data_IF_507281755537
#
_entry.id   IF_507281755537
#
_cell.length_a   1.000
_cell.length_b   1.000
_cell.length_c   1.000
_cell.angle_alpha   90.00
_cell.angle_beta   90.00
_cell.angle_gamma   90.00
#
_symmetry.space_group_name_H-M   'P 1'
#
loop_
_entity.id
_entity.type
_entity.pdbx_description
1 polymer ?
#
# COMPACT_ATOMS: atom_id res chain seq x y z
N UNK A 1 2.20 -2.34 -27.40
CA UNK A 1 0.90 -1.74 -27.64
C UNK A 1 0.10 -0.77 -28.37
N UNK A 2 -0.86 -0.90 -29.02
CA UNK A 2 -0.93 -0.02 -30.65
C UNK A 2 -1.79 1.51 -28.93
N UNK A 3 -0.99 2.57 -29.36
CA UNK A 3 -1.38 3.94 -28.98
C UNK A 3 -3.49 4.35 -29.04
N UNK A 4 -3.77 3.84 -30.03
CA UNK A 4 -5.22 3.80 -30.23
C UNK A 4 -6.12 2.77 -29.49
N UNK A 5 -5.22 1.97 -28.83
CA UNK A 5 -6.16 0.98 -28.00
C UNK A 5 -5.97 1.29 -27.13
N UNK A 6 -4.87 2.19 -26.27
CA UNK A 6 -4.57 3.12 -24.74
C UNK A 6 -5.87 4.33 -24.98
N UNK A 7 -5.94 4.90 -25.94
CA UNK A 7 -6.75 6.12 -25.94
C UNK A 7 -8.38 5.53 -25.99
N UNK A 8 -8.50 4.08 -26.73
CA UNK A 8 -9.91 3.80 -26.79
C UNK A 8 -10.65 3.22 -25.23
N UNK A 9 -9.79 2.12 -24.10
CA UNK A 9 -9.82 2.31 -22.96
C UNK A 9 -10.02 3.51 -21.75
N UNK A 10 -8.93 4.66 -21.91
CA UNK A 10 -9.22 6.10 -21.74
C UNK A 10 -10.25 6.47 -21.53
N UNK A 11 -10.63 6.67 -22.87
CA UNK A 11 -12.30 7.42 -23.45
C UNK A 11 -13.23 7.02 -22.30
N UNK A 12 -13.34 5.46 -22.54
CA UNK A 12 -13.98 4.22 -21.92
C UNK A 12 -14.36 3.91 -20.40
N UNK A 13 -13.16 4.44 -19.76
CA UNK A 13 -13.13 4.81 -18.21
C UNK A 13 -13.89 5.73 -18.33
N UNK A 14 -13.53 7.13 -18.73
CA UNK A 14 -13.89 8.17 -18.22
C UNK A 14 -15.56 8.32 -18.86
N UNK A 15 -16.16 7.64 -19.84
CA UNK A 15 -17.60 7.99 -19.76
C UNK A 15 -18.44 6.70 -18.76
N UNK A 16 -17.49 5.86 -18.07
CA UNK A 16 -18.20 4.91 -17.44
C UNK A 16 -17.95 5.28 -15.81
N UNK A 17 -17.04 6.35 -15.30
CA UNK A 17 -16.93 7.06 -14.12
C UNK A 17 -17.91 8.10 -14.47
N UNK A 18 -18.49 8.64 -15.42
CA UNK A 18 -19.14 10.11 -15.65
C UNK A 18 -20.73 9.14 -15.36
N UNK A 19 -21.08 7.86 -15.65
CA UNK A 19 -21.74 7.37 -15.98
C UNK A 19 -22.54 6.87 -13.84
N UNK A 20 -20.83 6.21 -13.16
CA UNK A 20 -21.13 5.94 -11.86
C UNK A 20 -21.23 7.05 -11.29
N UNK A 21 -21.06 8.48 -11.46
CA UNK A 21 -20.88 9.61 -10.49
C UNK A 21 -23.06 9.79 -10.94
N UNK A 22 -23.57 10.01 -12.12
CA UNK A 22 -24.76 9.87 -11.97
C UNK A 22 -25.65 8.61 -11.66
N UNK A 23 -25.14 8.14 -10.99
CA UNK A 23 -25.97 6.93 -10.42
C UNK A 23 -25.96 7.24 -8.86
N UNK A 24 -24.55 7.80 -8.49
CA UNK A 24 -24.77 7.83 -6.94
C UNK A 24 -25.45 9.23 -6.87
N UNK A 25 -25.67 9.98 -7.34
CA UNK A 25 -26.34 11.22 -7.13
C UNK A 25 -27.96 10.87 -7.56
N UNK A 26 -28.15 9.89 -8.18
CA UNK A 26 -29.57 9.45 -8.20
C UNK A 26 -30.35 9.43 -7.38
N UNK A 27 -29.35 8.41 -6.21
CA UNK A 27 -29.60 7.82 -4.78
C UNK A 27 -30.44 6.48 -5.22
N UNK A 28 -30.67 6.21 -6.23
CA UNK A 28 -31.34 4.80 -6.55
C UNK A 28 -30.57 3.31 -6.57
N UNK A 29 -31.18 2.77 -6.30
CA UNK A 29 -30.67 1.44 -6.07
C UNK A 29 -30.01 0.51 -7.82
N UNK A 30 -28.63 0.39 -7.60
CA UNK A 30 -28.52 -0.53 -8.98
C UNK A 30 -28.98 -0.76 -10.04
N UNK A 31 -29.92 -1.99 -9.31
CA UNK A 31 -30.44 -2.68 -10.32
C UNK A 31 -31.52 -1.97 -10.91
N UNK A 32 -32.47 -0.70 -10.13
CA UNK A 32 -33.89 0.16 -10.92
C UNK A 32 -32.87 1.30 -11.69
N UNK A 33 -31.73 2.08 -11.71
CA UNK A 33 -30.67 2.86 -11.99
C UNK A 33 -30.20 1.88 -13.18
N UNK A 34 -30.05 0.80 -13.80
CA UNK A 34 -29.55 -0.05 -14.39
C UNK A 34 -30.86 -0.51 -15.61
N UNK A 35 -31.52 -0.49 -15.30
CA UNK A 35 -33.26 -0.74 -15.51
C UNK A 35 -34.06 0.16 -16.55
N UNK A 36 -33.41 1.42 -15.88
CA UNK A 36 -34.22 2.85 -16.79
C UNK A 36 -33.14 3.13 -17.02
N UNK A 37 -31.73 2.97 -17.51
CA UNK A 37 -30.61 3.35 -18.72
C UNK A 37 -29.98 2.10 -19.53
N UNK A 38 -30.83 0.77 -19.60
CA UNK A 38 -30.80 -0.21 -20.17
C UNK A 38 -29.23 -0.83 -20.17
N UNK A 39 -28.81 -0.92 -18.76
CA UNK A 39 -27.40 -1.32 -18.70
C UNK A 39 -27.53 -2.31 -18.25
N UNK A 40 -26.70 -3.83 -18.43
CA UNK A 40 -26.89 -5.02 -17.31
C UNK A 40 -26.33 -4.54 -16.09
N UNK A 41 -26.65 -5.32 -15.03
CA UNK A 41 -26.45 -5.03 -13.75
C UNK A 41 -25.02 -5.73 -13.61
N UNK A 42 -24.85 -7.01 -14.18
CA UNK A 42 -23.61 -7.55 -14.13
C UNK A 42 -22.13 -6.57 -15.00
N UNK A 43 -22.46 -5.94 -16.11
CA UNK A 43 -21.88 -4.94 -16.80
C UNK A 43 -21.59 -4.09 -16.34
N UNK A 44 -22.27 -3.36 -15.20
CA UNK A 44 -22.12 -2.40 -14.47
C UNK A 44 -20.87 -2.27 -13.40
N UNK A 45 -21.52 -3.73 -12.60
CA UNK A 45 -20.47 -4.07 -11.80
C UNK A 45 -18.89 -4.19 -11.99
N UNK A 46 -19.08 -4.62 -13.22
CA UNK A 46 -17.72 -5.47 -13.85
C UNK A 46 -16.87 -4.09 -14.27
N UNK A 47 -17.86 -3.07 -14.87
CA UNK A 47 -17.07 -1.56 -15.03
C UNK A 47 -16.81 -0.49 -13.93
N UNK A 48 -17.72 -0.67 -13.03
CA UNK A 48 -17.33 -0.29 -11.75
C UNK A 48 -16.10 -1.07 -10.85
N UNK A 49 -15.48 -2.08 -11.01
CA UNK A 49 -14.47 -3.07 -10.67
C UNK A 49 -13.40 -2.57 -11.58
N UNK A 50 -13.59 -2.26 -12.75
CA UNK A 50 -12.10 -1.46 -13.50
C UNK A 50 -11.85 -0.20 -12.83
N UNK A 51 -13.15 0.99 -12.70
CA UNK A 51 -12.85 1.97 -12.32
C UNK A 51 -12.06 2.05 -11.16
N UNK A 52 -12.59 1.13 -10.08
CA UNK A 52 -11.62 0.67 -8.74
C UNK A 52 -10.31 0.94 -8.73
N UNK A 53 -9.84 0.00 -9.50
CA UNK A 53 -8.86 -0.62 -9.82
C UNK A 53 -7.94 0.50 -10.34
N UNK A 54 -8.44 1.08 -11.46
CA UNK A 54 -7.65 1.72 -12.56
C UNK A 54 -7.37 3.14 -11.47
N UNK A 55 -8.18 3.91 -10.39
CA UNK A 55 -7.86 4.73 -9.31
C UNK A 55 -7.19 4.26 -7.87
N UNK A 56 -7.52 2.86 -8.00
CA UNK A 56 -6.12 2.36 -6.73
C UNK A 56 -5.06 2.36 -7.50
N UNK A 57 -4.70 1.88 -8.51
CA UNK A 57 -3.09 2.11 -9.39
C UNK A 57 -2.46 3.60 -9.59
N UNK A 58 -3.85 4.79 -9.86
CA UNK A 58 -3.69 6.23 -10.01
C UNK A 58 -3.50 6.73 -8.92
N UNK A 59 -3.88 6.35 -6.89
CA UNK A 59 -3.17 6.28 -6.01
C UNK A 59 -1.75 6.32 -6.42
N UNK A 60 -1.10 7.16 -5.88
CA UNK A 60 0.36 6.62 -5.85
C UNK A 60 0.41 6.14 -4.37
N UNK A 61 0.91 5.07 -4.24
CA UNK A 61 1.69 4.52 -3.45
C UNK A 61 1.60 4.92 -1.55
N UNK A 62 1.19 6.33 -1.42
CA UNK A 62 2.16 6.99 -0.61
C UNK A 62 1.39 6.32 1.31
N UNK A 63 0.14 7.12 0.96
CA UNK A 63 -0.21 6.37 2.62
C UNK A 63 -1.61 5.36 2.53
N UNK A 64 -2.00 4.92 1.93
CA UNK A 64 -3.09 4.19 1.98
C UNK A 64 -2.67 2.90 1.64
N UNK A 65 -1.61 2.77 0.70
CA UNK A 65 -1.30 1.18 0.68
C UNK A 65 -0.51 0.27 1.70
N UNK A 66 0.55 1.37 2.03
CA UNK A 66 1.16 0.79 3.02
C UNK A 66 0.42 0.11 4.02
N UNK A 67 -1.13 0.10 4.75
CA UNK A 67 -1.18 -0.92 5.20
C UNK A 67 -1.78 -2.30 5.44
N UNK A 68 -2.24 -2.53 3.41
CA UNK A 68 -2.97 -3.17 3.29
C UNK A 68 -2.10 -4.66 3.13
N UNK A 69 -0.66 -4.67 3.05
CA UNK A 69 0.02 -6.01 3.33
C UNK A 69 -0.14 -6.42 4.71
N UNK A 70 -0.11 -5.38 5.92
CA UNK A 70 -0.62 -5.77 7.39
C UNK A 70 -1.22 -6.32 7.22
N UNK A 71 -2.60 -5.72 6.68
CA UNK A 71 -3.89 -6.14 6.92
C UNK A 71 -4.33 -7.59 5.84
N UNK A 72 -4.01 -7.80 5.26
CA UNK A 72 -3.69 -9.07 4.44
C UNK A 72 -2.89 -10.04 5.09
N UNK A 73 -1.80 -10.10 6.07
CA UNK A 73 -1.12 -10.48 6.72
C UNK A 73 -1.28 -10.96 7.97
N UNK A 74 -2.33 -10.37 8.77
CA UNK A 74 -3.15 -10.38 9.47
C UNK A 74 -3.93 -12.01 10.01
N UNK A 75 -4.44 -11.94 8.60
CA UNK A 75 -4.70 -13.50 8.34
C UNK A 75 -4.10 -15.03 8.56
N UNK A 76 -2.68 -14.49 8.42
CA UNK A 76 -1.58 -15.86 8.58
C UNK A 76 -0.28 -15.47 9.26
N UNK A 77 -0.91 -14.43 10.09
CA UNK A 77 0.22 -14.26 10.98
C UNK A 77 0.05 -15.05 12.49
N UNK A 78 0.23 -15.99 13.18
CA UNK A 78 -0.31 -16.82 14.43
C UNK A 78 0.10 -16.11 15.73
N UNK A 79 0.65 -14.85 15.74
CA UNK A 79 0.69 -14.08 16.86
C UNK A 79 0.26 -12.48 16.40
N UNK A 80 -0.72 -12.57 15.49
CA UNK A 80 -1.06 -11.45 15.87
C UNK A 80 -2.77 -11.12 16.34
N UNK A 81 -3.24 -12.11 17.21
CA UNK A 81 -4.37 -11.71 17.60
C UNK A 81 -4.40 -11.64 18.90
N UNK A 82 -3.27 -11.22 19.67
CA UNK A 82 -2.51 -10.46 21.18
C UNK A 82 -2.44 -9.12 20.89
N UNK A 83 -2.99 -8.18 21.78
CA UNK A 83 -2.51 -7.14 21.66
C UNK A 83 -1.04 -6.90 21.81
N UNK A 84 -0.45 -7.83 22.34
CA UNK A 84 0.84 -7.50 22.13
C UNK A 84 1.94 -7.89 20.84
N UNK A 85 1.40 -9.33 20.47
CA UNK A 85 2.01 -9.02 19.09
C UNK A 85 0.65 -7.99 18.01
N UNK A 86 -0.39 -7.42 18.15
CA UNK A 86 -0.63 -6.21 17.69
C UNK A 86 0.57 -4.97 17.39
N UNK A 87 1.27 -4.69 18.72
CA UNK A 87 2.01 -3.66 19.32
C UNK A 87 3.42 -4.72 18.42
N UNK A 88 3.87 -5.51 18.68
CA UNK A 88 5.27 -5.75 18.06
C UNK A 88 5.01 -5.80 16.68
N UNK A 89 3.39 -6.53 15.56
CA UNK A 89 4.22 -6.03 14.26
C UNK A 89 3.83 -4.82 14.13
N UNK A 90 3.06 -3.70 14.76
CA UNK A 90 2.71 -2.44 14.34
C UNK A 90 4.56 -1.93 14.36
N UNK A 91 5.21 -2.23 15.24
CA UNK A 91 6.82 -1.29 15.82
C UNK A 91 7.73 -2.08 14.26
N UNK A 92 7.51 -3.29 13.60
CA UNK A 92 8.39 -3.99 12.91
C UNK A 92 8.04 -3.14 11.31
N UNK A 93 6.87 -3.13 11.20
CA UNK A 93 5.80 -2.17 10.45
C UNK A 93 6.42 -0.76 9.84
N UNK A 94 7.22 -0.18 11.24
CA UNK A 94 7.34 1.27 11.01
C UNK A 94 8.66 1.09 10.55
N UNK A 95 9.74 0.45 11.44
CA UNK A 95 10.92 0.72 10.56
C UNK A 95 11.09 -0.53 9.44
N UNK A 96 10.37 -1.17 8.66
CA UNK A 96 9.94 -1.38 7.57
C UNK A 96 9.68 0.02 6.80
N UNK A 97 8.65 0.70 6.70
CA UNK A 97 8.28 1.68 6.27
C UNK A 97 9.33 3.15 6.23
N UNK A 98 9.96 3.29 7.39
CA UNK A 98 10.50 4.15 7.79
C UNK A 98 12.05 3.35 6.68
N UNK A 99 12.61 2.50 6.58
CA UNK A 99 13.76 1.98 5.71
C UNK A 99 13.13 2.34 4.51
N UNK A 100 11.78 1.84 3.94
CA UNK A 100 11.83 2.37 2.48
C UNK A 100 11.45 3.48 2.24
N UNK A 101 10.86 4.20 3.09
CA UNK A 101 11.15 5.76 2.84
C UNK A 101 12.83 7.12 2.84
N UNK A 102 13.67 6.04 3.63
CA UNK A 102 15.00 6.37 3.26
C UNK A 102 15.69 5.43 1.98
N UNK A 103 14.86 4.89 1.11
CA UNK A 103 15.69 4.39 0.34
C UNK A 103 16.68 3.12 0.69
N UNK A 104 16.24 2.44 1.56
CA UNK A 104 16.93 1.29 1.92
C UNK A 104 16.37 0.01 1.68
N UNK A 105 17.65 -0.89 1.14
CA UNK A 105 17.47 -2.25 0.87
C UNK A 105 16.79 -2.68 2.39
N UNK A 106 15.46 -3.20 2.72
CA UNK A 106 14.93 -3.56 3.96
C UNK A 106 15.36 -4.95 4.56
N UNK A 107 15.77 -5.74 3.59
CA UNK A 107 16.22 -7.21 4.26
C UNK A 107 17.67 -6.78 4.76
N UNK A 108 18.47 -6.11 3.58
CA UNK A 108 20.04 -5.50 3.96
C UNK A 108 19.97 -5.11 5.42
N UNK A 109 18.60 -3.88 5.52
CA UNK A 109 18.85 -3.24 6.87
C UNK A 109 18.90 -3.92 7.89
N UNK A 110 17.52 -4.75 8.21
CA UNK A 110 17.10 -5.81 8.70
C UNK A 110 18.25 -6.69 9.53
N UNK A 111 18.87 -7.56 8.53
CA UNK A 111 20.74 -7.74 8.61
C UNK A 111 21.60 -7.08 9.57
N UNK A 112 21.42 -6.29 8.80
CA UNK A 112 22.14 -5.17 9.87
C UNK A 112 22.18 -5.18 11.30
N UNK A 113 20.65 -4.54 11.43
CA UNK A 113 20.30 -4.28 12.66
C UNK A 113 20.40 -5.32 13.87
N UNK A 114 19.83 -6.45 13.11
CA UNK A 114 19.85 -7.88 14.20
C UNK A 114 21.48 -8.60 14.14
N UNK A 115 22.02 -8.04 13.61
CA UNK A 115 23.47 -8.52 13.63
C UNK A 115 24.36 -7.44 14.55
N UNK A 116 23.91 -6.03 14.01
CA UNK A 116 24.35 -5.57 15.15
C UNK A 116 24.37 -4.90 16.58
N UNK A 117 22.96 -4.45 16.65
CA UNK A 117 22.32 -4.39 17.50
C UNK A 117 22.46 -5.16 19.05
N UNK A 118 22.88 -7.06 18.71
CA UNK A 118 22.85 -7.57 19.80
C UNK A 118 24.25 -7.13 20.94
N UNK A 119 25.04 -6.74 20.08
CA UNK A 119 26.88 -6.13 20.71
C UNK A 119 27.05 -4.66 21.07
N UNK A 120 25.99 -4.25 20.34
CA UNK A 120 25.78 -2.74 21.14
C UNK A 120 25.55 -1.96 22.70
N UNK A 121 26.22 -1.35 23.05
CA UNK A 121 25.54 -1.20 24.61
C UNK A 121 24.85 0.41 24.58
N UNK A 122 23.35 -0.04 23.51
CA UNK A 122 22.51 0.52 23.41
C UNK A 122 21.50 1.46 24.61
N UNK A 123 21.58 0.74 26.07
CA UNK A 123 20.80 0.57 26.81
C UNK A 123 21.71 1.86 27.85
N UNK A 124 22.87 1.74 28.15
CA UNK A 124 23.44 2.35 28.39
C UNK A 124 24.37 4.06 27.94
N UNK A 125 24.08 3.45 26.63
CA UNK A 125 24.10 4.59 25.70
C UNK A 125 23.70 4.98 24.47
N UNK A 126 22.18 5.24 24.56
CA UNK A 126 21.29 5.70 23.17
C UNK A 126 21.91 6.34 22.03
N UNK A 127 22.88 7.05 22.53
CA UNK A 127 23.46 7.57 21.51
C UNK A 127 23.96 6.94 20.10
N UNK A 128 24.52 6.16 20.59
CA UNK A 128 25.02 4.84 19.60
C UNK A 128 24.17 4.40 18.21
N UNK A 129 22.77 4.11 18.71
CA UNK A 129 21.81 4.34 17.91
C UNK A 129 21.89 4.92 16.40
N UNK A 130 22.90 5.91 16.77
CA UNK A 130 22.24 7.38 15.66
C UNK A 130 23.03 6.46 14.45
N UNK A 131 24.13 5.75 14.48
CA UNK A 131 24.77 4.93 13.50
C UNK A 131 24.24 4.30 12.45
N UNK A 132 22.89 3.65 13.83
CA UNK A 132 22.06 2.66 12.63
C UNK A 132 20.79 3.19 11.96
N UNK A 133 20.57 4.58 12.06
CA UNK A 133 19.47 5.11 12.00
C UNK A 133 19.35 5.04 10.49
N UNK A 134 18.52 5.10 9.78
CA UNK A 134 18.03 4.88 8.30
C UNK A 134 18.45 6.62 7.35
N UNK A 135 18.60 7.26 7.95
CA UNK A 135 18.94 8.64 7.42
C UNK A 135 20.43 8.60 7.53
N UNK A 136 21.01 7.82 8.31
CA UNK A 136 22.78 7.62 8.63
C UNK A 136 23.63 7.33 7.81
N UNK A 137 24.32 8.19 6.94
CA UNK A 137 25.57 7.91 6.18
C UNK A 137 26.21 6.03 6.33
N UNK A 138 26.08 5.58 7.37
CA UNK A 138 26.90 4.84 7.70
C UNK A 138 26.14 3.59 7.41
N UNK A 139 24.57 4.22 7.38
CA UNK A 139 23.51 2.79 7.41
C UNK A 139 23.06 2.53 6.17
N UNK A 140 23.39 3.54 5.74
CA UNK A 140 23.12 3.87 3.97
C UNK A 140 24.39 3.20 3.24
N UNK A 141 25.55 3.40 3.42
CA UNK A 141 26.31 3.18 2.11
C UNK A 141 26.25 1.39 2.48
N UNK A 142 25.66 0.70 3.56
CA UNK A 142 25.25 -0.59 3.64
C UNK A 142 24.42 -1.23 2.89
N UNK A 143 23.18 -0.40 2.79
CA UNK A 143 22.08 -1.25 2.52
C UNK A 143 21.24 0.25 1.65
N UNK A 144 21.77 0.77 1.26
CA UNK A 144 20.83 1.51 -0.45
C UNK A 144 20.44 0.64 -1.19
N UNK A 145 19.69 0.63 -1.62
CA UNK A 145 19.05 0.07 -3.05
C UNK A 145 20.21 0.22 -4.37
N UNK A 146 20.22 -0.29 -4.94
CA UNK A 146 21.19 -0.29 -6.17
C UNK A 146 20.52 0.38 -7.39
#
# INVERSE_FOLDING_TARGET
MNEIAKMKREVKLKQWAEMVQLRNESGLAVSEWCDQHGVNVKTYYYRLKQIRQALCDEVEQHDIVAIRPFTVGRKNWLFSDTPRGAKASAAIYSIVETAKANGLDVFKYFELLLTVLPSMEFLTNPDILEELLPWNEAAQKICKLP
#
